data_IF_120693753552
#
_entry.id   IF_120693753552
#
_cell.length_a   1.000
_cell.length_b   1.000
_cell.length_c   1.000
_cell.angle_alpha   90.00
_cell.angle_beta   90.00
_cell.angle_gamma   90.00
#
_symmetry.space_group_name_H-M   'P 1'
#
loop_
_entity.id
_entity.type
_entity.pdbx_description
1 polymer ?
#
# COMPACT_ATOMS: atom_id res chain seq x y z
N UNK A 1 -0.56 13.77 -10.26
CA UNK A 1 0.13 12.65 -9.41
C UNK A 1 1.82 13.02 -8.27
N UNK A 2 1.44 12.94 -7.25
CA UNK A 2 2.31 13.57 -6.91
C UNK A 2 2.98 12.88 -5.06
N UNK A 3 4.01 12.20 -4.79
CA UNK A 3 4.75 11.54 -4.12
C UNK A 3 5.54 12.15 -2.80
N UNK A 4 5.52 12.22 -1.81
CA UNK A 4 6.51 12.87 -1.39
C UNK A 4 6.53 12.34 -0.05
N UNK A 5 8.18 11.43 0.52
CA UNK A 5 8.38 11.09 1.93
C UNK A 5 7.98 12.03 2.89
N UNK A 6 7.48 11.97 4.23
CA UNK A 6 7.54 12.92 4.84
C UNK A 6 8.27 13.00 5.99
N UNK A 7 9.05 11.97 5.92
CA UNK A 7 9.96 11.82 6.75
C UNK A 7 11.54 12.56 6.06
N UNK A 8 12.33 13.14 6.69
CA UNK A 8 13.41 13.78 6.42
C UNK A 8 14.77 12.77 6.26
N UNK A 9 14.86 11.52 6.35
CA UNK A 9 15.78 10.54 6.89
C UNK A 9 15.17 9.18 7.15
N UNK A 10 14.57 8.44 5.90
CA UNK A 10 13.39 7.55 6.07
C UNK A 10 14.54 6.66 6.87
N UNK A 11 15.74 5.61 6.38
CA UNK A 11 16.19 4.90 6.56
C UNK A 11 17.24 5.56 8.40
N UNK A 12 17.27 6.54 8.32
CA UNK A 12 17.70 7.02 9.83
C UNK A 12 16.34 6.66 10.97
N UNK A 13 15.33 6.67 10.66
CA UNK A 13 14.04 6.97 11.25
C UNK A 13 14.19 5.83 11.86
N UNK A 14 13.96 4.53 10.93
CA UNK A 14 13.64 3.26 10.31
C UNK A 14 14.94 2.38 11.58
N UNK A 15 16.25 2.97 11.48
CA UNK A 15 16.88 2.08 12.62
C UNK A 15 16.93 2.51 13.69
N UNK A 16 16.66 3.97 14.04
CA UNK A 16 16.57 4.22 15.49
C UNK A 16 15.28 3.68 16.03
N UNK A 17 14.25 3.24 15.19
CA UNK A 17 12.72 2.87 15.44
C UNK A 17 13.15 1.33 15.63
N UNK A 18 14.25 0.76 15.13
CA UNK A 18 14.53 -0.56 15.65
C UNK A 18 15.48 -0.60 16.58
N UNK A 19 16.49 0.14 17.13
CA UNK A 19 17.20 0.33 18.03
C UNK A 19 16.11 -0.15 19.27
N UNK A 20 15.36 0.78 18.99
CA UNK A 20 14.47 1.27 20.19
C UNK A 20 13.75 -0.36 20.99
N UNK A 21 13.32 -0.77 19.71
CA UNK A 21 12.56 -1.97 19.84
C UNK A 21 12.86 -3.46 20.12
N UNK A 22 14.71 -2.99 19.87
CA UNK A 22 15.77 -4.25 20.44
C UNK A 22 16.49 -3.95 21.79
N UNK A 23 15.87 -2.71 22.20
CA UNK A 23 16.43 -2.14 23.64
C UNK A 23 18.11 -2.05 23.78
N UNK A 24 18.53 -1.64 22.33
CA UNK A 24 19.59 -0.89 22.09
C UNK A 24 19.86 0.53 22.20
N UNK A 25 21.52 0.88 22.30
CA UNK A 25 21.51 2.15 22.77
C UNK A 25 20.81 2.98 20.81
N UNK A 26 20.04 4.21 21.10
CA UNK A 26 19.40 4.60 19.70
C UNK A 26 20.94 5.96 19.19
N UNK A 27 21.73 6.00 19.70
CA UNK A 27 23.01 6.94 19.71
C UNK A 27 23.74 6.17 19.29
N UNK A 28 23.91 4.96 19.20
CA UNK A 28 25.02 3.87 18.06
C UNK A 28 25.09 4.33 16.84
N UNK A 29 26.11 4.37 15.97
CA UNK A 29 26.50 4.52 14.77
C UNK A 29 25.13 3.98 13.72
N UNK A 30 24.59 4.55 13.35
CA UNK A 30 23.19 4.67 12.15
C UNK A 30 24.43 4.56 10.82
N UNK A 31 24.36 3.44 9.79
CA UNK A 31 24.73 3.08 8.91
C UNK A 31 24.06 3.88 7.55
N UNK A 32 24.75 4.64 6.89
CA UNK A 32 24.08 4.84 5.55
C UNK A 32 24.39 3.37 4.12
N UNK A 33 23.61 3.67 3.48
CA UNK A 33 23.64 2.87 2.24
C UNK A 33 23.59 4.12 1.20
N UNK A 34 25.01 3.75 0.74
CA UNK A 34 25.10 4.60 -0.10
C UNK A 34 24.90 4.48 -1.43
N UNK A 35 24.45 3.21 -2.27
CA UNK A 35 24.08 2.59 -3.52
C UNK A 35 22.56 2.18 -3.22
N UNK A 36 21.82 3.66 -4.04
CA UNK A 36 20.61 3.62 -3.75
C UNK A 36 19.86 2.04 -4.67
N UNK A 37 20.54 1.08 -5.33
CA UNK A 37 19.90 -0.52 -5.64
C UNK A 37 19.81 -0.72 -4.05
N UNK A 38 21.29 -1.17 -3.57
CA UNK A 38 21.13 -1.80 -2.07
C UNK A 38 20.49 -1.36 -1.60
N UNK A 39 20.18 -0.10 -1.24
CA UNK A 39 19.21 0.26 -0.39
C UNK A 39 17.81 0.30 -0.72
N UNK A 40 17.32 0.14 -2.49
CA UNK A 40 16.04 -0.23 -2.40
C UNK A 40 15.83 -2.09 -1.78
N UNK A 41 16.76 -2.57 -2.74
CA UNK A 41 16.69 -4.05 -2.11
C UNK A 41 16.99 -4.18 -0.36
N UNK A 42 17.48 -3.40 0.24
CA UNK A 42 17.38 -3.35 1.63
C UNK A 42 16.00 -2.96 2.54
N UNK A 43 15.07 -1.84 1.71
CA UNK A 43 14.03 -2.07 1.77
C UNK A 43 12.87 -2.60 1.33
N UNK A 44 12.92 -3.46 0.08
CA UNK A 44 12.28 -4.72 0.07
C UNK A 44 12.35 -5.94 1.10
N UNK A 45 13.77 -6.00 1.30
CA UNK A 45 14.02 -7.20 2.61
C UNK A 45 12.42 -6.72 4.13
N UNK A 46 12.81 -5.70 4.65
CA UNK A 46 12.28 -5.20 5.67
C UNK A 46 10.21 -4.70 5.35
N UNK A 47 9.98 -4.70 4.09
CA UNK A 47 8.71 -4.73 3.70
C UNK A 47 8.49 -5.69 3.79
N UNK A 48 8.74 -7.06 2.98
CA UNK A 48 8.27 -8.29 3.14
C UNK A 48 8.19 -9.02 4.48
N UNK A 49 9.12 -8.76 5.22
CA UNK A 49 9.42 -9.31 6.72
C UNK A 49 8.06 -8.46 7.76
N UNK A 50 7.74 -7.40 7.10
CA UNK A 50 6.71 -6.95 8.16
C UNK A 50 6.66 -6.41 8.86
N UNK A 51 7.76 -5.81 9.64
CA UNK A 51 8.40 -5.02 10.67
C UNK A 51 7.88 -4.12 10.89
N UNK A 52 7.06 -4.10 12.29
CA UNK A 52 6.64 -2.81 13.17
C UNK A 52 7.14 -1.71 13.10
N UNK A 53 8.52 -1.31 12.82
CA UNK A 53 9.32 -0.33 12.66
C UNK A 53 9.29 0.38 11.84
N UNK A 54 8.48 -0.30 10.53
CA UNK A 54 8.35 0.30 9.08
C UNK A 54 7.14 1.17 9.14
N UNK A 55 6.28 1.21 10.02
CA UNK A 55 5.31 2.30 10.53
C UNK A 55 5.39 3.54 11.25
N UNK A 56 6.75 4.14 11.09
CA UNK A 56 7.60 5.10 11.56
C UNK A 56 7.61 6.00 10.27
N UNK A 57 8.00 5.05 8.99
CA UNK A 57 8.10 6.05 7.98
C UNK A 57 6.73 6.23 7.18
N UNK A 58 6.28 7.77 6.86
CA UNK A 58 4.95 7.93 6.41
C UNK A 58 5.74 8.68 4.92
N UNK A 59 5.03 8.52 4.10
CA UNK A 59 4.85 9.18 2.41
C UNK A 59 3.26 9.43 2.29
N UNK A 60 3.82 11.06 1.44
CA UNK A 60 1.95 11.45 1.23
C UNK A 60 1.80 11.38 -0.49
N UNK A 61 1.11 10.53 -0.89
CA UNK A 61 0.18 10.93 -2.34
C UNK A 61 -0.83 12.15 -2.22
N UNK A 62 -0.73 13.00 -3.47
CA UNK A 62 -1.53 13.99 -3.62
C UNK A 62 -1.50 13.67 -5.17
N UNK A 63 -3.25 13.57 -5.98
CA UNK A 63 -3.17 13.68 -6.88
C UNK A 63 -5.25 14.16 -7.46
N UNK A 64 -5.15 14.21 -8.55
CA UNK A 64 -6.55 14.57 -8.65
C UNK A 64 -7.34 13.69 -9.45
N UNK A 65 -8.34 12.52 -9.48
CA UNK A 65 -9.32 11.91 -9.83
C UNK A 65 -10.38 11.86 -10.24
N UNK A 66 -11.47 11.10 -10.92
CA UNK A 66 -12.91 11.29 -10.47
C UNK A 66 -13.59 10.77 -9.52
N UNK A 67 -14.22 11.07 -9.15
CA UNK A 67 -15.00 10.92 -7.52
C UNK A 67 -15.33 9.50 -7.27
N UNK A 68 -15.77 8.74 -8.06
CA UNK A 68 -15.75 7.16 -8.22
C UNK A 68 -14.87 6.64 -8.03
N UNK A 69 -13.52 7.03 -8.22
CA UNK A 69 -12.03 6.07 -8.04
C UNK A 69 -11.70 6.39 -7.01
N UNK A 70 -11.29 7.83 -6.69
CA UNK A 70 -11.05 8.59 -4.88
C UNK A 70 -12.15 7.74 -4.17
N UNK A 71 -13.55 7.18 -4.15
CA UNK A 71 -14.14 6.64 -3.13
C UNK A 71 -13.45 5.21 -3.15
N UNK A 72 -13.52 4.77 -3.88
CA UNK A 72 -13.28 3.20 -3.91
C UNK A 72 -11.54 3.32 -3.57
N UNK A 73 -10.69 4.12 -3.40
CA UNK A 73 -9.06 4.59 -2.57
C UNK A 73 -9.62 4.70 -1.20
N UNK A 74 -10.49 5.38 -1.13
CA UNK A 74 -11.05 5.82 0.63
C UNK A 74 -11.37 4.33 1.15
N UNK A 75 -12.16 3.43 1.00
CA UNK A 75 -12.77 2.17 1.14
C UNK A 75 -12.23 1.34 1.37
N UNK A 76 -10.69 1.12 0.84
CA UNK A 76 -9.49 0.64 0.60
C UNK A 76 -8.49 1.16 2.10
N UNK A 77 -8.71 1.82 2.61
CA UNK A 77 -7.81 2.51 3.46
C UNK A 77 -8.04 2.10 5.27
N UNK A 78 -8.01 0.14 4.98
CA UNK A 78 -7.43 -0.14 6.53
C UNK A 78 -6.39 0.00 7.40
N UNK A 79 -6.63 1.14 8.39
CA UNK A 79 -5.90 1.10 9.16
C UNK A 79 -4.73 2.48 9.27
N UNK A 80 -5.42 3.50 7.80
CA UNK A 80 -4.96 4.55 7.46
C UNK A 80 -5.38 5.96 8.29
N UNK A 81 -4.75 6.90 8.34
CA UNK A 81 -5.54 7.93 8.73
C UNK A 81 -6.43 8.45 7.37
N UNK A 82 -7.18 8.97 7.95
CA UNK A 82 -8.93 9.30 6.58
C UNK A 82 -8.24 10.26 5.43
N UNK A 83 -8.21 10.09 4.17
CA UNK A 83 -8.02 11.03 3.04
C UNK A 83 -8.36 12.26 3.32
N UNK A 84 -8.04 13.34 3.07
CA UNK A 84 -8.78 14.69 2.46
C UNK A 84 -9.03 14.80 1.12
N UNK A 85 -10.15 14.96 1.50
CA UNK A 85 -10.70 15.11 -0.45
C UNK A 85 -11.22 16.42 -0.67
N UNK A 86 -11.20 16.96 -1.99
CA UNK A 86 -11.57 18.40 -2.12
C UNK A 86 -12.92 18.53 -1.74
N UNK A 87 -13.36 19.64 -0.58
CA UNK A 87 -14.87 19.69 -0.77
C UNK A 87 -15.75 20.28 -2.00
N UNK A 88 -17.03 19.48 -1.79
CA UNK A 88 -18.12 20.22 -2.82
C UNK A 88 -18.86 21.13 -2.40
N UNK A 89 -18.52 21.63 -1.25
CA UNK A 89 -19.37 23.04 -0.74
C UNK A 89 -19.78 23.96 -1.55
N UNK A 90 -20.24 24.76 -2.02
CA UNK A 90 -20.49 25.67 -2.76
C UNK A 90 -19.95 26.88 -2.31
N UNK A 91 -20.54 27.22 -0.98
CA UNK A 91 -19.71 28.30 0.31
C UNK A 91 -18.02 28.28 0.29
N UNK A 92 -17.92 27.12 -0.40
CA UNK A 92 -15.97 26.70 -0.24
C UNK A 92 -15.19 26.71 -1.74
N UNK A 93 -16.33 25.97 -2.43
CA UNK A 93 -15.84 26.52 -3.89
C UNK A 93 -15.64 27.03 -4.99
N UNK A 94 -16.88 27.71 -4.69
CA UNK A 94 -17.46 28.36 -5.30
C UNK A 94 -18.53 28.21 -6.96
N UNK A 95 -18.45 26.67 -6.46
CA UNK A 95 -19.08 26.15 -7.82
C UNK A 95 -20.46 25.18 -7.02
N UNK A 96 -21.74 25.17 -8.16
CA UNK A 96 -22.38 23.84 -7.70
C UNK A 96 -22.27 23.14 -7.20
N UNK A 97 -23.18 21.93 -6.49
CA UNK A 97 -22.98 20.63 -5.97
C UNK A 97 -23.28 19.84 -7.29
N UNK A 98 -21.88 19.46 -7.78
CA UNK A 98 -22.18 18.10 -8.50
C UNK A 98 -22.50 16.48 -8.11
N UNK A 99 -23.51 16.14 -8.86
CA UNK A 99 -23.75 14.53 -8.37
C UNK A 99 -23.19 14.32 -9.80
N UNK A 100 -22.19 14.32 -10.16
CA UNK A 100 -21.58 13.12 -11.39
C UNK A 100 -20.39 12.85 -11.13
N UNK A 101 -20.56 11.54 -10.66
CA UNK A 101 -19.31 10.84 -10.42
C UNK A 101 -18.55 10.71 -10.95
N UNK A 102 -18.05 11.22 -12.07
CA UNK A 102 -17.17 11.47 -12.83
C UNK A 102 -16.26 12.97 -12.45
N UNK A 103 -16.93 13.91 -11.57
CA UNK A 103 -16.07 14.95 -11.51
C UNK A 103 -14.77 14.80 -10.48
N UNK A 104 -13.80 14.96 -10.97
CA UNK A 104 -12.54 15.09 -10.51
C UNK A 104 -12.31 15.69 -9.58
N UNK A 105 -11.92 15.09 -8.28
CA UNK A 105 -11.53 15.48 -6.64
C UNK A 105 -10.06 15.60 -6.54
N UNK A 106 -9.50 16.74 -6.21
CA UNK A 106 -8.31 16.52 -5.41
C UNK A 106 -8.62 15.75 -4.50
N UNK A 107 -7.72 14.77 -4.15
CA UNK A 107 -7.11 14.13 -2.67
C UNK A 107 -5.93 14.02 -2.21
N UNK A 108 -5.89 13.86 -1.22
CA UNK A 108 -4.58 13.80 -0.29
C UNK A 108 -4.50 12.71 0.77
N UNK A 109 -3.71 11.49 0.91
CA UNK A 109 -3.71 10.54 1.78
C UNK A 109 -1.90 10.43 2.27
N UNK A 110 -2.11 10.26 3.43
CA UNK A 110 -1.12 9.54 4.27
C UNK A 110 -0.95 8.22 4.26
N UNK A 111 0.45 7.95 4.14
CA UNK A 111 0.67 6.10 4.16
C UNK A 111 1.68 5.47 4.52
N UNK A 112 1.81 4.63 4.66
CA UNK A 112 2.64 3.57 5.56
C UNK A 112 2.82 3.08 4.10
N UNK A 113 4.13 2.15 4.23
CA UNK A 113 4.26 1.03 3.33
C UNK A 113 3.60 -0.30 3.57
N UNK A 114 2.92 -0.61 4.42
CA UNK A 114 1.79 -1.81 4.82
C UNK A 114 0.53 -1.38 4.31
N UNK A 115 0.50 -0.01 4.77
CA UNK A 115 -1.43 0.36 4.27
C UNK A 115 -1.84 0.59 3.17
N UNK A 116 -0.25 1.27 2.81
CA UNK A 116 -0.09 1.70 0.60
C UNK A 116 -0.74 -0.16 0.45
N UNK A 117 0.44 -0.86 0.38
CA UNK A 117 0.72 -2.26 -0.23
C UNK A 117 -0.59 -2.85 0.18
N UNK A 118 -1.23 -3.17 1.09
CA UNK A 118 -2.76 -3.30 1.63
C UNK A 118 -4.10 -2.97 0.64
N UNK A 119 -3.99 -1.61 0.64
CA UNK A 119 -4.62 -0.66 -0.45
C UNK A 119 -4.63 -1.44 -1.83
N UNK A 120 -3.05 -1.74 -2.16
CA UNK A 120 -2.94 -2.43 -3.51
C UNK A 120 -3.22 -3.61 -3.71
N UNK A 121 -3.21 -4.35 -2.82
CA UNK A 121 -3.86 -5.93 -2.78
C UNK A 121 -4.59 -6.18 -3.46
N UNK A 122 -5.77 -5.05 -2.75
CA UNK A 122 -6.95 -4.76 -3.52
C UNK A 122 -7.83 -4.13 -4.41
N UNK A 123 -6.87 -3.45 -4.58
CA UNK A 123 -7.26 -2.11 -6.18
C UNK A 123 -6.14 -3.10 -7.46
N UNK A 124 -5.13 -3.54 -7.33
CA UNK A 124 -5.07 -3.97 -8.64
C UNK A 124 -5.53 -5.35 -8.79
N UNK A 125 -6.61 -6.02 -7.98
CA UNK A 125 -7.35 -7.12 -8.37
C UNK A 125 -8.24 -7.00 -9.65
N UNK A 126 -7.97 -8.25 -10.35
CA UNK A 126 -9.04 -8.24 -11.72
C UNK A 126 -10.93 -7.58 -11.92
N UNK A 127 -11.01 -7.63 -10.28
CA UNK A 127 -12.46 -7.47 -9.86
C UNK A 127 -12.96 -6.60 -9.58
N UNK A 128 -11.29 -5.86 -9.39
CA UNK A 128 -11.57 -3.71 -8.36
C UNK A 128 -11.84 -3.45 -10.33
N UNK A 129 -12.95 -2.29 -10.32
CA UNK A 129 -13.45 -1.10 -11.26
C UNK A 129 -12.48 -1.11 -11.88
N UNK A 130 -12.21 -1.02 -13.46
CA UNK A 130 -11.42 -0.71 -14.43
C UNK A 130 -10.33 0.39 -14.07
N UNK A 131 -11.40 1.77 -13.83
CA UNK A 131 -10.61 3.06 -13.70
C UNK A 131 -10.03 2.93 -12.55
N UNK A 132 -10.56 2.82 -11.51
CA UNK A 132 -9.69 2.65 -10.54
C UNK A 132 -8.35 1.58 -10.15
N UNK A 133 -8.48 0.34 -10.55
CA UNK A 133 -7.25 -0.64 -11.34
C UNK A 133 -6.11 -0.07 -12.28
N UNK A 134 -6.62 0.62 -13.17
CA UNK A 134 -5.65 1.14 -13.83
C UNK A 134 -5.08 2.68 -13.34
N UNK A 135 -5.71 3.71 -12.65
CA UNK A 135 -5.33 4.37 -11.83
C UNK A 135 -4.52 3.47 -10.60
N UNK A 136 -4.24 2.72 -9.83
CA UNK A 136 -3.29 2.29 -9.56
C UNK A 136 -2.29 1.41 -9.89
N UNK A 137 -2.79 0.75 -11.27
CA UNK A 137 -1.28 0.76 -11.95
C UNK A 137 -0.21 1.57 -12.19
N UNK A 138 -1.11 2.95 -12.63
CA UNK A 138 -0.17 4.23 -12.48
C UNK A 138 0.26 4.70 -11.52
N UNK A 139 -0.24 4.50 -10.37
CA UNK A 139 0.34 5.01 -8.78
C UNK A 139 1.83 4.04 -8.78
N UNK A 140 1.93 2.48 -8.88
CA UNK A 140 2.85 1.56 -8.83
C UNK A 140 3.66 1.98 -9.73
N UNK A 141 3.54 2.43 -10.77
CA UNK A 141 4.84 2.14 -12.07
C UNK A 141 5.45 4.06 -11.22
N UNK A 142 4.51 4.91 -11.27
CA UNK A 142 5.48 6.46 -10.79
C UNK A 142 6.38 5.64 -9.32
N UNK A 143 5.61 4.76 -8.48
CA UNK A 143 6.25 4.39 -7.03
C UNK A 143 8.11 3.95 -7.72
N UNK A 144 7.76 2.71 -8.73
CA UNK A 144 8.62 1.81 -9.38
C UNK A 144 9.87 2.79 -10.18
N UNK A 145 9.66 3.48 -10.63
CA UNK A 145 10.37 4.91 -11.13
C UNK A 145 10.95 5.98 -10.21
N UNK A 146 10.51 5.94 -9.00
CA UNK A 146 11.30 6.93 -8.15
C UNK A 146 12.40 7.13 -8.02
N UNK A 147 13.46 8.02 -7.33
CA UNK A 147 14.44 7.97 -7.27
C UNK A 147 14.71 7.93 -5.78
N UNK A 148 13.49 8.23 -4.70
CA UNK A 148 13.62 7.22 -3.22
C UNK A 148 13.41 5.87 -3.39
N UNK A 149 14.94 5.51 -2.45
CA UNK A 149 14.71 3.76 -2.46
C UNK A 149 13.86 3.73 -1.91
N UNK A 150 13.25 4.27 -0.96
CA UNK A 150 12.10 3.33 0.06
C UNK A 150 10.91 3.64 -0.69
N UNK A 151 10.55 4.63 -1.66
CA UNK A 151 9.05 4.55 -2.19
C UNK A 151 9.25 3.36 -3.91
N UNK A 152 10.33 3.65 -4.17
CA UNK A 152 10.72 2.51 -5.52
C UNK A 152 10.40 0.41 -4.53
N UNK A 153 11.41 0.67 -3.60
CA UNK A 153 10.79 -0.54 -2.74
C UNK A 153 8.83 -0.93 -2.46
N UNK A 154 8.36 -0.19 -1.79
CA UNK A 154 7.02 -0.20 -1.91
C UNK A 154 6.27 -0.18 -3.46
N UNK A 155 6.86 0.44 -4.40
CA UNK A 155 5.97 0.12 -5.66
C UNK A 155 6.24 -1.44 -6.17
N UNK A 156 7.81 -2.11 -6.17
CA UNK A 156 7.87 -3.31 -5.80
C UNK A 156 7.32 -4.10 -5.45
N UNK A 157 6.75 -4.14 -4.47
CA UNK A 157 6.01 -4.99 -3.42
C UNK A 157 4.14 -4.71 -3.37
N UNK A 158 3.92 -3.42 -4.18
CA UNK A 158 2.19 -3.48 -4.75
C UNK A 158 2.49 -4.94 -6.16
N UNK A 159 1.72 -5.51 -5.36
CA UNK A 159 0.56 -6.49 -6.41
C UNK A 159 -0.16 -6.90 -5.90
N UNK A 160 -1.52 -7.30 -6.49
CA UNK A 160 -2.64 -8.41 -6.36
C UNK A 160 -2.22 -9.45 -5.14
N UNK A 161 -3.27 -9.24 -4.43
CA UNK A 161 -3.04 -10.41 -3.06
C UNK A 161 -2.81 -12.10 -3.58
N UNK A 162 -3.30 -12.24 -4.80
CA UNK A 162 -3.49 -13.72 -5.44
C UNK A 162 -1.60 -13.71 -5.53
N UNK A 163 -1.03 -13.10 -6.17
CA UNK A 163 0.13 -13.19 -6.27
C UNK A 163 0.74 -12.56 -4.83
N UNK A 164 1.02 -11.83 -3.44
CA UNK A 164 1.45 -12.31 -2.31
C UNK A 164 1.19 -13.56 -1.64
N UNK A 165 -0.34 -14.46 -2.40
CA UNK A 165 -0.27 -15.59 -1.56
C UNK A 165 0.05 -16.59 -2.69
N UNK A 166 0.78 -16.62 -3.04
CA UNK A 166 1.90 -17.96 -3.74
C UNK A 166 0.75 -18.04 -5.24
N UNK A 167 0.39 -16.92 -5.69
CA UNK A 167 -0.87 -17.32 -6.83
C UNK A 167 -1.96 -18.22 -6.05
N UNK A 168 -2.49 -18.04 -5.06
CA UNK A 168 -3.94 -18.59 -4.78
C UNK A 168 -4.53 -17.28 -4.24
N UNK A 169 -5.62 -17.31 -4.58
CA UNK A 169 -6.87 -16.00 -4.93
C UNK A 169 -7.51 -16.65 -3.49
N UNK A 170 -7.37 -15.46 -2.72
CA UNK A 170 -8.19 -15.39 -1.67
C UNK A 170 -9.60 -14.85 -0.90
N UNK A 171 -9.98 -14.36 -2.67
CA UNK A 171 -11.20 -14.37 -2.51
C UNK A 171 -12.40 -15.38 -2.65
N UNK A 172 -13.76 -15.51 -1.83
CA UNK A 172 -14.42 -16.44 -1.95
C UNK A 172 -15.21 -16.48 -3.36
N UNK A 173 -15.35 -15.09 -4.02
CA UNK A 173 -15.21 -15.09 -5.33
C UNK A 173 -14.91 -15.06 -6.25
N UNK A 174 -13.68 -15.73 -6.99
CA UNK A 174 -12.03 -15.05 -7.65
C UNK A 174 -12.50 -14.77 -9.10
N UNK A 175 -11.39 -14.85 -9.72
CA UNK A 175 -11.69 -14.17 -11.11
C UNK A 175 -11.46 -15.33 -11.71
N UNK A 176 -11.16 -16.53 -11.29
CA UNK A 176 -10.82 -17.53 -12.02
C UNK A 176 -9.29 -17.32 -12.71
N UNK A 177 -8.44 -16.78 -12.29
CA UNK A 177 -7.13 -16.57 -12.78
C UNK A 177 -6.10 -17.86 -11.78
N UNK A 178 -6.50 -17.90 -10.47
CA UNK A 178 -6.22 -18.76 -9.60
C UNK A 178 -7.08 -19.77 -8.90
N UNK A 179 -6.20 -20.72 -8.36
CA UNK A 179 -7.27 -21.43 -7.06
C UNK A 179 -7.15 -20.88 -5.88
N UNK A 180 -8.31 -21.08 -5.30
CA UNK A 180 -8.84 -20.27 -4.11
C UNK A 180 -7.96 -20.84 -3.13
N UNK A 181 -7.32 -20.17 -1.86
CA UNK A 181 -6.30 -19.82 -1.03
C UNK A 181 -7.32 -20.83 -0.08
N UNK A 182 -8.89 -20.79 0.23
CA UNK A 182 -9.20 -21.03 1.07
C UNK A 182 -10.09 -22.91 0.82
N UNK A 183 -9.40 -23.63 0.34
CA UNK A 183 -9.86 -24.51 -0.62
C UNK A 183 -8.60 -25.50 -0.20
N UNK A 184 -7.29 -25.08 -0.29
CA UNK A 184 -5.74 -25.37 0.54
C UNK A 184 -5.78 -25.54 1.86
N UNK A 185 -6.97 -24.67 2.54
CA UNK A 185 -6.83 -24.04 4.13
C UNK A 185 -7.40 -25.63 4.50
N UNK A 186 -8.64 -25.62 3.75
CA UNK A 186 -9.70 -26.81 4.08
C UNK A 186 -9.10 -27.95 4.04
N UNK A 187 -8.36 -28.00 2.62
CA UNK A 187 -7.65 -29.42 2.56
C UNK A 187 -6.53 -29.82 3.92
N UNK A 188 -5.78 -29.04 4.53
CA UNK A 188 -4.78 -28.54 5.08
C UNK A 188 -5.72 -29.42 6.69
N UNK A 189 -7.03 -28.40 6.63
CA UNK A 189 -7.41 -28.46 7.82
C UNK A 189 -8.17 -30.58 7.80
N UNK A 190 -8.83 -30.51 6.96
CA UNK A 190 -8.87 -32.04 6.77
C UNK A 190 -8.07 -33.03 6.85
N UNK A 191 -6.92 -32.83 6.27
CA UNK A 191 -5.85 -33.91 6.44
C UNK A 191 -5.34 -33.82 7.96
N UNK A 192 -5.51 -32.81 8.71
CA UNK A 192 -5.28 -32.48 10.11
C UNK A 192 -5.94 -33.70 11.24
N UNK A 193 -7.54 -34.06 10.67
CA UNK A 193 -8.74 -33.93 12.09
C UNK A 193 -8.93 -35.65 11.28
N UNK A 194 -8.73 -36.10 10.04
CA UNK A 194 -8.80 -37.38 9.69
C UNK A 194 -8.25 -38.55 10.41
N UNK A 195 -7.06 -38.32 11.18
CA UNK A 195 -6.50 -39.03 11.86
C UNK A 195 -7.22 -39.85 13.30
N UNK A 196 -8.58 -38.55 13.71
CA UNK A 196 -9.41 -39.27 14.91
C UNK A 196 -10.86 -39.97 14.67
N UNK A 197 -10.48 -41.03 13.18
CA UNK A 197 -11.85 -41.68 13.28
C UNK A 197 -11.67 -43.50 12.74
#
# INVERSE_FOLDING_TARGET
MRFRVLNTSPLFDYQEANKITQGVDVFKEIYAIKNPKKETEFWIKQIVANHSTLRCIHFRLVDEQPKSVVMQIIRATKGHPQPEVQSSRPDWTGKERSSDPYEDKLFMQDNTAESFIEMAKQRLCNRTEEKTRQFMYQLVITLRTSEVPFLRAVGFCCMPSCKWNGNRCPEVRGCGRFNKLSDYIIQDYRDCYIEEE
#
